data_IF_285477544585
#
_entry.id   IF_285477544585
#
_cell.length_a   1.000
_cell.length_b   1.000
_cell.length_c   1.000
_cell.angle_alpha   90.00
_cell.angle_beta   90.00
_cell.angle_gamma   90.00
#
_symmetry.space_group_name_H-M   'P 1'
#
loop_
_entity.id
_entity.type
_entity.pdbx_description
1 polymer ?
#
# COMPACT_ATOMS: atom_id res chain seq x y z
N UNK A 1 -17.32 -23.66 -0.64
CA UNK A 1 -17.97 -23.18 0.45
C UNK A 1 -18.94 -22.09 0.68
N UNK A 2 -20.42 -22.74 1.00
CA UNK A 2 -21.45 -21.63 0.14
C UNK A 2 -21.29 -20.20 0.47
N UNK A 3 -21.85 -19.18 0.09
CA UNK A 3 -21.90 -17.57 0.30
C UNK A 3 -22.52 -17.20 1.81
N UNK A 4 -22.36 -17.17 2.70
CA UNK A 4 -22.78 -16.48 3.69
C UNK A 4 -23.58 -15.56 3.32
N UNK A 5 -23.08 -14.33 2.80
CA UNK A 5 -24.49 -13.30 2.60
C UNK A 5 -24.27 -12.28 1.01
N UNK A 6 -25.39 -11.95 0.14
CA UNK A 6 -25.27 -10.75 -0.65
C UNK A 6 -26.46 -10.16 -0.62
N UNK A 7 -26.43 -9.19 -1.36
CA UNK A 7 -26.80 -8.25 -1.63
C UNK A 7 -28.35 -8.12 -2.22
N UNK A 8 -29.73 -7.80 -1.99
CA UNK A 8 -30.77 -7.93 -3.39
C UNK A 8 -30.97 -7.12 -3.63
N UNK A 9 -30.37 -5.54 -2.81
CA UNK A 9 -31.15 -4.24 -3.35
C UNK A 9 -29.88 -3.40 -2.84
N UNK A 10 -29.52 -2.33 -3.53
CA UNK A 10 -29.04 -1.06 -3.36
C UNK A 10 -29.06 -0.21 -2.23
N UNK A 11 -28.97 0.56 -1.21
CA UNK A 11 -29.19 0.79 -0.07
C UNK A 11 -28.56 1.05 1.42
N UNK A 12 -28.61 1.15 2.33
CA UNK A 12 -27.91 1.20 3.48
C UNK A 12 -28.03 -0.12 3.89
N UNK A 13 -26.99 -0.64 4.66
CA UNK A 13 -26.12 -1.62 5.15
C UNK A 13 -26.93 -1.72 6.68
N UNK A 14 -27.85 -0.91 7.46
CA UNK A 14 -28.61 -1.01 8.65
C UNK A 14 -30.07 -1.59 8.12
N UNK A 15 -30.61 -1.42 6.56
CA UNK A 15 -31.49 -1.79 6.22
C UNK A 15 -31.65 -3.40 5.83
N UNK A 16 -31.90 -4.28 7.01
CA UNK A 16 -31.88 -5.94 6.87
C UNK A 16 -32.59 -6.19 5.59
N UNK A 17 -33.84 -5.92 5.67
CA UNK A 17 -34.47 -6.48 3.89
C UNK A 17 -33.59 -6.62 2.49
N UNK A 18 -32.45 -5.98 3.20
CA UNK A 18 -31.44 -6.07 1.77
C UNK A 18 -30.92 -7.01 1.75
N UNK A 19 -30.66 -7.81 2.55
CA UNK A 19 -29.60 -9.10 3.17
C UNK A 19 -30.35 -10.30 2.62
N UNK A 20 -29.17 -11.15 1.82
CA UNK A 20 -30.22 -12.18 1.50
C UNK A 20 -29.10 -13.68 1.92
N UNK A 21 -29.42 -14.62 1.83
CA UNK A 21 -28.36 -15.72 2.58
C UNK A 21 -28.10 -15.89 3.92
N UNK A 22 -27.04 -16.59 4.31
CA UNK A 22 -26.60 -16.39 5.22
C UNK A 22 -26.60 -17.52 6.40
N UNK A 23 -26.46 -18.00 7.38
CA UNK A 23 -26.48 -17.95 8.66
C UNK A 23 -27.99 -18.34 9.44
N UNK A 24 -27.95 -17.01 9.39
CA UNK A 24 -29.23 -16.66 10.30
C UNK A 24 -30.40 -16.11 9.42
N UNK A 25 -30.52 -16.59 8.06
CA UNK A 25 -31.50 -16.57 6.63
C UNK A 25 -31.45 -15.00 6.83
N UNK A 26 -32.54 -14.94 5.61
CA UNK A 26 -32.69 -13.46 4.70
C UNK A 26 -33.36 -12.47 5.41
N UNK A 27 -33.34 -11.26 5.49
CA UNK A 27 -33.70 -10.36 5.83
C UNK A 27 -33.10 -10.32 7.08
N UNK A 28 -31.67 -10.62 7.54
CA UNK A 28 -31.31 -10.51 8.62
C UNK A 28 -29.69 -9.32 8.47
N UNK A 29 -29.23 -8.43 9.31
CA UNK A 29 -27.83 -8.05 9.12
C UNK A 29 -26.91 -9.02 8.80
N UNK A 30 -25.35 -8.94 7.97
CA UNK A 30 -24.30 -9.74 8.55
C UNK A 30 -23.72 -9.74 9.79
N UNK A 31 -22.92 -10.98 9.85
CA UNK A 31 -21.86 -11.08 10.94
C UNK A 31 -20.99 -11.35 10.88
N UNK A 32 -20.14 -11.42 12.08
CA UNK A 32 -18.94 -11.66 11.77
C UNK A 32 -18.37 -12.90 11.38
N UNK A 33 -19.39 -13.93 10.94
CA UNK A 33 -18.96 -14.98 10.69
C UNK A 33 -19.15 -15.31 9.12
N UNK A 34 -19.69 -14.08 8.45
CA UNK A 34 -20.40 -14.03 7.19
C UNK A 34 -19.35 -13.38 5.90
N UNK A 35 -19.42 -13.98 4.89
CA UNK A 35 -18.21 -13.63 3.71
C UNK A 35 -19.54 -12.16 3.01
N UNK A 36 -19.46 -11.00 2.83
CA UNK A 36 -19.99 -10.50 2.41
C UNK A 36 -20.65 -9.78 1.07
N UNK A 37 -21.08 -10.24 0.18
CA UNK A 37 -21.31 -10.20 -1.36
C UNK A 37 -21.65 -8.36 -1.60
N UNK A 38 -21.31 -7.63 -2.40
CA UNK A 38 -21.92 -6.64 -2.91
C UNK A 38 -22.93 -6.85 -3.84
N UNK A 39 -23.22 -8.15 -4.42
CA UNK A 39 -24.03 -8.87 -5.64
C UNK A 39 -24.04 -7.44 -6.99
N UNK A 40 -23.18 -6.80 -7.61
CA UNK A 40 -23.62 -5.87 -8.29
C UNK A 40 -24.23 -4.92 -8.00
N UNK A 41 -24.64 -4.96 -6.24
CA UNK A 41 -25.25 -3.18 -5.38
C UNK A 41 -24.52 -2.21 -5.13
N UNK A 42 -24.70 -1.17 -4.64
CA UNK A 42 -24.14 -0.27 -3.99
C UNK A 42 -24.58 -0.05 -2.72
N UNK A 43 -23.60 0.02 -1.57
CA UNK A 43 -24.48 -0.64 -0.31
C UNK A 43 -23.86 0.86 0.58
N UNK A 44 -24.27 1.45 1.50
CA UNK A 44 -23.73 2.52 2.38
C UNK A 44 -23.79 2.39 3.73
N UNK A 45 -22.11 2.10 3.73
CA UNK A 45 -22.17 1.60 5.15
C UNK A 45 -22.53 2.63 6.63
N UNK A 46 -23.91 3.31 7.05
CA UNK A 46 -24.17 3.72 7.74
C UNK A 46 -24.36 3.66 9.09
N UNK A 47 -23.34 2.62 9.53
CA UNK A 47 -23.46 1.77 11.10
C UNK A 47 -22.06 1.59 11.12
N UNK A 48 -21.11 0.97 11.99
CA UNK A 48 -20.38 -0.13 12.64
C UNK A 48 -20.70 -0.92 12.03
N UNK A 49 -19.38 -1.97 11.22
CA UNK A 49 -20.16 -3.50 11.07
C UNK A 49 -18.92 -4.36 11.78
N UNK A 50 -19.11 -5.40 11.95
CA UNK A 50 -18.13 -6.74 11.99
C UNK A 50 -18.94 -7.68 11.18
N UNK A 51 -18.37 -8.17 10.07
CA UNK A 51 -17.97 -9.27 9.17
C UNK A 51 -16.64 -10.47 9.37
N UNK A 52 -16.56 -11.28 8.52
CA UNK A 52 -15.57 -12.27 7.81
C UNK A 52 -14.76 -11.77 6.55
N UNK A 53 -15.78 -11.41 5.48
CA UNK A 53 -15.30 -10.36 4.48
C UNK A 53 -16.23 -9.69 4.29
N UNK A 54 -15.68 -8.64 3.01
CA UNK A 54 -16.25 -7.69 2.04
C UNK A 54 -15.93 -7.92 0.57
N UNK A 55 -17.01 -8.27 -0.16
CA UNK A 55 -16.15 -8.39 -1.86
C UNK A 55 -17.19 -8.00 -3.16
N UNK A 56 -16.19 -7.54 -3.88
CA UNK A 56 -17.04 -7.42 -5.16
C UNK A 56 -16.69 -8.61 -6.04
N UNK A 57 -16.29 -9.41 -5.46
CA UNK A 57 -16.01 -10.38 -6.45
C UNK A 57 -17.28 -11.20 -6.86
N UNK A 58 -17.88 -12.09 -7.67
CA UNK A 58 -17.99 -13.06 -7.91
C UNK A 58 -18.39 -14.20 -6.94
N UNK A 59 -19.63 -14.69 -6.39
CA UNK A 59 -19.47 -16.36 -5.64
C UNK A 59 -20.63 -16.78 -6.33
N UNK A 60 -21.07 -17.97 -5.62
CA UNK A 60 -22.00 -19.21 -5.77
C UNK A 60 -22.95 -18.45 -6.62
N UNK A 61 -23.84 -17.51 -5.77
CA UNK A 61 -25.11 -16.86 -6.28
C UNK A 61 -25.02 -15.33 -7.14
N UNK A 62 -24.10 -14.72 -6.26
CA UNK A 62 -23.68 -13.58 -5.89
C UNK A 62 -22.99 -13.12 -7.46
N UNK A 63 -23.36 -12.34 -8.24
CA UNK A 63 -22.83 -11.75 -9.13
C UNK A 63 -21.64 -10.49 -8.96
N UNK A 64 -20.51 -10.79 -9.67
CA UNK A 64 -19.28 -9.64 -9.65
C UNK A 64 -19.81 -8.12 -9.63
N UNK A 65 -19.01 -7.55 -8.53
CA UNK A 65 -19.60 -5.91 -9.00
C UNK A 65 -20.24 -5.11 -7.63
N UNK A 66 -20.36 -3.98 -7.66
CA UNK A 66 -21.33 -3.26 -6.75
C UNK A 66 -20.32 -2.64 -5.93
N UNK A 67 -20.45 -2.04 -4.57
CA UNK A 67 -19.75 -1.43 -4.05
C UNK A 67 -20.17 -1.13 -2.25
N UNK A 68 -19.10 -1.38 -1.59
CA UNK A 68 -19.25 -0.50 -0.60
C UNK A 68 -19.33 0.83 0.01
N UNK A 69 -19.86 1.84 0.26
CA UNK A 69 -19.42 3.76 0.17
C UNK A 69 -19.83 3.73 1.89
N UNK A 70 -18.59 4.48 2.52
CA UNK A 70 -18.52 5.40 3.58
C UNK A 70 -19.07 6.28 3.26
N UNK A 71 -20.32 7.02 3.92
CA UNK A 71 -20.43 7.99 3.29
C UNK A 71 -21.03 9.43 4.74
N UNK A 72 -20.77 8.28 5.98
CA UNK A 72 -21.00 8.96 7.30
C UNK A 72 -19.70 9.43 8.09
N UNK A 73 -19.18 10.22 8.94
CA UNK A 73 -18.01 10.46 9.67
C UNK A 73 -18.05 9.43 10.65
N UNK A 74 -17.00 8.74 11.34
CA UNK A 74 -16.56 8.17 12.43
C UNK A 74 -17.37 6.81 12.19
N UNK A 75 -16.22 5.69 11.36
CA UNK A 75 -17.24 4.23 11.37
C UNK A 75 -15.35 3.79 11.79
N UNK A 76 -16.18 2.35 12.28
CA UNK A 76 -15.72 0.75 12.27
C UNK A 76 -15.58 0.04 11.41
N UNK A 77 -15.27 -0.83 10.83
CA UNK A 77 -15.09 -1.99 9.61
C UNK A 77 -13.80 -2.68 10.66
N UNK A 78 -15.10 -3.76 11.35
CA UNK A 78 -13.96 -4.87 11.59
C UNK A 78 -14.17 -6.17 10.93
N UNK A 79 -12.90 -6.59 9.94
CA UNK A 79 -13.19 -7.70 9.06
C UNK A 79 -12.33 -8.86 9.33
N UNK A 80 -12.60 -9.94 9.74
CA UNK A 80 -12.06 -11.08 10.45
C UNK A 80 -11.09 -11.28 8.96
N UNK A 81 -11.03 -11.56 8.03
CA UNK A 81 -10.25 -12.36 6.75
C UNK A 81 -9.83 -11.37 6.30
N UNK A 82 -10.90 -10.99 4.86
CA UNK A 82 -10.53 -10.65 3.69
C UNK A 82 -11.18 -8.89 3.56
N UNK A 83 -10.80 -8.19 2.66
CA UNK A 83 -11.40 -7.61 1.72
C UNK A 83 -10.95 -7.39 0.34
N UNK A 84 -11.58 -8.01 -0.59
CA UNK A 84 -11.03 -7.99 -1.73
C UNK A 84 -12.10 -7.34 -2.91
N UNK A 85 -11.44 -6.57 -3.72
CA UNK A 85 -11.99 -6.07 -5.05
C UNK A 85 -11.99 -7.08 -6.36
N UNK A 86 -13.55 -7.16 -7.28
CA UNK A 86 -13.91 -7.81 -7.85
C UNK A 86 -13.84 -7.24 -8.87
N UNK A 87 -14.69 -6.97 -9.29
CA UNK A 87 -15.21 -6.46 -10.57
C UNK A 87 -14.91 -4.63 -10.83
N UNK A 88 -15.33 -4.21 -9.51
CA UNK A 88 -15.19 -3.11 -9.41
C UNK A 88 -14.49 -2.42 -7.59
N UNK A 89 -14.26 -0.87 -7.91
CA UNK A 89 -13.59 -0.76 -6.76
C UNK A 89 -14.53 -1.11 -5.54
N UNK A 90 -14.11 -1.69 -4.04
CA UNK A 90 -14.70 -2.61 -2.99
C UNK A 90 -14.88 -1.31 -2.00
N UNK A 91 -14.00 -0.77 -1.43
CA UNK A 91 -14.63 0.22 -0.14
C UNK A 91 -14.41 1.62 -0.87
N UNK A 92 -15.73 2.59 -0.67
CA UNK A 92 -15.25 4.03 -1.11
C UNK A 92 -15.37 4.72 0.00
N UNK A 93 -14.22 5.44 0.36
CA UNK A 93 -14.57 6.55 1.36
C UNK A 93 -15.03 7.80 0.97
N UNK A 94 -16.06 8.60 0.67
CA UNK A 94 -16.45 10.09 0.50
C UNK A 94 -16.52 10.57 0.88
N UNK A 95 -16.40 10.38 2.92
CA UNK A 95 -16.77 11.50 3.58
C UNK A 95 -15.90 12.22 4.77
N UNK A 96 -16.01 13.06 5.16
CA UNK A 96 -14.37 13.61 5.86
C UNK A 96 -14.91 13.00 7.18
N UNK A 97 -13.48 12.90 7.89
CA UNK A 97 -13.33 12.18 9.31
C UNK A 97 -12.55 10.92 9.36
N UNK A 98 -13.01 10.03 10.31
CA UNK A 98 -12.03 9.12 10.85
C UNK A 98 -12.85 7.58 10.44
N UNK A 99 -11.60 6.64 9.41
CA UNK A 99 -12.57 5.23 8.70
C UNK A 99 -11.36 4.67 9.76
N UNK A 100 -11.74 3.48 10.70
CA UNK A 100 -11.27 2.26 11.13
C UNK A 100 -11.51 1.13 10.12
N UNK A 101 -10.49 0.70 9.48
CA UNK A 101 -10.70 -0.90 9.34
C UNK A 101 -9.37 -1.64 10.05
N UNK A 102 -9.75 -2.52 10.96
CA UNK A 102 -9.54 -3.64 11.73
C UNK A 102 -9.87 -5.12 11.65
N UNK A 103 -8.50 -5.78 11.58
CA UNK A 103 -8.61 -7.46 11.63
C UNK A 103 -7.36 -8.09 12.23
N UNK A 104 -7.58 -8.90 13.19
CA UNK A 104 -6.08 -9.46 13.57
C UNK A 104 -5.38 -10.69 12.61
N UNK A 105 -6.02 -10.30 11.51
CA UNK A 105 -5.35 -11.47 10.37
C UNK A 105 -5.81 -10.95 8.93
N UNK A 106 -6.51 -9.91 8.58
CA UNK A 106 -6.86 -9.21 7.83
C UNK A 106 -5.83 -8.83 6.64
N UNK A 107 -6.65 -9.23 5.55
CA UNK A 107 -6.03 -9.23 4.53
C UNK A 107 -6.56 -8.39 3.27
N UNK A 108 -6.18 -7.01 2.70
CA UNK A 108 -6.76 -6.31 1.94
C UNK A 108 -6.24 -6.48 0.27
N UNK A 109 -6.65 -7.30 -0.49
CA UNK A 109 -6.17 -8.02 -1.84
C UNK A 109 -7.18 -6.75 -2.76
N UNK A 110 -5.86 -6.51 -3.57
CA UNK A 110 -5.98 -6.06 -5.22
C UNK A 110 -6.64 -7.27 -6.06
N UNK A 111 -7.59 -6.75 -7.09
CA UNK A 111 -8.26 -7.47 -7.84
C UNK A 111 -7.12 -8.41 -8.76
N UNK A 112 -7.19 -9.77 -9.28
CA UNK A 112 -6.59 -10.23 -10.20
C UNK A 112 -6.93 -10.09 -11.56
N UNK A 113 -8.40 -9.66 -11.58
CA UNK A 113 -9.47 -9.93 -13.20
C UNK A 113 -9.74 -8.83 -13.46
N UNK A 114 -9.95 -7.35 -12.86
CA UNK A 114 -10.70 -6.44 -13.07
C UNK A 114 -9.41 -5.10 -13.64
N UNK A 115 -9.37 -4.29 -14.06
CA UNK A 115 -8.08 -3.42 -14.54
C UNK A 115 -8.42 -1.78 -13.75
N UNK A 116 -7.62 -1.03 -13.15
CA UNK A 116 -7.96 0.68 -12.80
C UNK A 116 -9.17 0.46 -11.82
N UNK A 117 -9.00 -0.43 -10.65
CA UNK A 117 -10.04 -0.38 -9.99
C UNK A 117 -9.03 -0.27 -8.34
N UNK A 118 -9.86 -0.33 -7.24
CA UNK A 118 -9.43 -0.35 -5.94
C UNK A 118 -9.55 -1.35 -4.62
N UNK A 119 -9.21 -1.78 -4.36
CA UNK A 119 -9.85 -2.45 -2.97
C UNK A 119 -10.47 -1.89 -1.49
N UNK A 120 -10.01 -0.76 -1.36
CA UNK A 120 -10.37 0.49 -0.36
C UNK A 120 -9.30 2.22 -1.19
N UNK A 121 -10.25 2.88 -1.59
CA UNK A 121 -10.29 4.44 -1.88
C UNK A 121 -10.56 5.02 -0.98
N UNK A 122 -9.35 6.28 -0.26
CA UNK A 122 -9.83 7.42 0.20
C UNK A 122 -9.67 8.78 -0.63
N UNK A 123 -11.16 8.97 -0.91
CA UNK A 123 -11.18 10.24 -2.20
C UNK A 123 -11.63 11.56 -1.58
N UNK A 124 -11.04 11.75 -0.20
CA UNK A 124 -11.18 13.03 0.34
C UNK A 124 -9.83 13.24 1.34
N UNK A 125 -10.64 14.24 2.13
CA UNK A 125 -9.57 14.88 3.17
C UNK A 125 -9.63 13.72 4.47
N UNK A 126 -10.48 12.73 4.46
CA UNK A 126 -10.43 11.93 5.90
C UNK A 126 -9.06 11.06 6.17
N UNK A 127 -8.89 10.59 7.42
CA UNK A 127 -8.43 9.36 8.21
C UNK A 127 -9.16 8.12 7.86
N UNK A 128 -8.32 7.63 7.83
CA UNK A 128 -8.27 6.17 7.27
C UNK A 128 -6.87 5.58 8.46
N UNK A 129 -7.68 4.74 9.24
CA UNK A 129 -6.38 3.74 9.93
C UNK A 129 -6.87 2.56 9.37
N UNK A 130 -5.80 1.48 9.23
CA UNK A 130 -6.00 0.08 8.64
C UNK A 130 -4.84 -0.20 9.26
N UNK A 131 -5.90 -1.38 10.54
CA UNK A 131 -4.65 -3.00 10.87
C UNK A 131 -4.85 -3.85 10.05
N UNK A 132 -4.14 -4.05 9.15
CA UNK A 132 -3.89 -4.93 8.03
C UNK A 132 -2.66 -5.51 7.20
N UNK A 133 -2.37 -6.55 6.77
CA UNK A 133 -1.83 -6.63 5.10
C UNK A 133 -2.14 -6.55 4.41
N UNK A 134 -1.42 -5.54 3.16
CA UNK A 134 -2.28 -5.39 1.99
C UNK A 134 -0.88 -6.07 0.76
N UNK A 135 -1.85 -6.56 0.07
CA UNK A 135 -1.19 -7.05 -1.59
C UNK A 135 -1.83 -6.48 -2.68
N UNK A 136 -1.14 -5.67 -3.19
CA UNK A 136 -1.40 -5.54 -4.77
C UNK A 136 -1.99 -6.43 -5.72
N UNK A 137 -2.66 -5.59 -6.43
CA UNK A 137 -3.70 -6.65 -7.83
C UNK A 137 -3.15 -7.50 -8.30
N UNK A 138 -3.71 -8.27 -8.90
CA UNK A 138 -2.73 -9.29 -10.40
C UNK A 138 -3.28 -8.49 -11.33
N UNK A 139 -4.13 -7.27 -11.55
CA UNK A 139 -4.66 -6.67 -13.31
C UNK A 139 -3.78 -5.36 -13.08
N UNK A 140 -3.22 -4.69 -13.82
CA UNK A 140 -2.73 -2.95 -14.08
C UNK A 140 -3.66 -2.08 -13.55
N UNK A 141 -2.98 -1.32 -12.98
CA UNK A 141 -3.98 -0.34 -12.37
C UNK A 141 -4.94 -0.64 -11.10
N UNK A 142 -4.75 -1.73 -10.43
CA UNK A 142 -5.19 -2.67 -9.49
C UNK A 142 -4.69 -2.00 -8.25
N UNK A 143 -5.14 -1.11 -7.41
CA UNK A 143 -4.62 -0.76 -5.96
C UNK A 143 -5.63 -1.28 -4.84
N UNK A 144 -4.34 -2.03 -3.86
CA UNK A 144 -5.11 -2.62 -2.50
C UNK A 144 -5.77 -1.64 -1.98
N UNK A 145 -4.71 -0.70 -1.27
CA UNK A 145 -5.29 0.63 -0.19
C UNK A 145 -4.61 1.91 -1.33
N UNK A 146 -5.53 3.05 -1.52
CA UNK A 146 -5.07 3.96 -2.58
C UNK A 146 -5.89 5.51 -1.97
N UNK A 147 -4.99 6.14 -1.85
CA UNK A 147 -5.22 7.60 -1.05
C UNK A 147 -4.95 8.41 -2.61
N UNK A 148 -6.46 9.04 -3.11
CA UNK A 148 -6.94 9.61 -3.71
C UNK A 148 -6.35 10.80 -3.97
N UNK A 149 -7.19 11.58 -2.47
CA UNK A 149 -6.72 12.72 -2.27
C UNK A 149 -5.95 13.59 -1.10
N UNK A 150 -6.40 14.44 -0.57
CA UNK A 150 -5.25 15.25 0.69
C UNK A 150 -5.65 14.20 1.82
N UNK A 151 -6.15 13.40 1.96
CA UNK A 151 -6.58 12.82 3.43
C UNK A 151 -5.22 11.69 4.06
N UNK A 152 -5.44 11.22 4.89
CA UNK A 152 -4.64 10.37 5.38
C UNK A 152 -4.68 8.99 5.52
N UNK A 153 -3.42 8.30 5.39
CA UNK A 153 -3.88 6.82 5.69
C UNK A 153 -2.91 6.52 6.60
N UNK A 154 -3.07 5.33 7.84
CA UNK A 154 -1.91 5.49 8.24
C UNK A 154 -2.11 3.60 8.28
N UNK A 155 -1.44 2.66 8.15
CA UNK A 155 -1.17 1.50 8.26
C UNK A 155 -0.61 0.68 9.18
N UNK A 156 -1.32 -0.16 9.93
CA UNK A 156 -0.50 -1.00 10.87
C UNK A 156 -0.52 -2.63 10.34
N UNK A 157 0.64 -2.88 9.34
CA UNK A 157 0.87 -3.92 8.43
C UNK A 157 1.80 -3.75 7.16
N UNK A 158 2.14 -4.77 7.11
CA UNK A 158 2.44 -5.01 5.53
C UNK A 158 2.40 -4.93 4.11
N UNK A 159 2.60 -4.32 3.43
CA UNK A 159 2.34 -4.03 1.92
C UNK A 159 3.45 -4.72 1.03
N UNK A 160 2.54 -5.32 -0.15
CA UNK A 160 3.64 -6.24 -0.73
C UNK A 160 2.92 -6.11 -2.32
N UNK A 161 3.93 -6.05 -3.09
CA UNK A 161 3.35 -5.60 -4.51
C UNK A 161 2.85 -6.47 -5.07
N UNK A 162 2.02 -6.44 -5.67
CA UNK A 162 0.84 -7.54 -6.71
C UNK A 162 2.03 -8.02 -7.71
N UNK A 163 1.26 -8.79 -8.80
CA UNK A 163 1.86 -9.40 -10.01
C UNK A 163 1.48 -8.27 -10.81
N UNK A 164 0.36 -7.26 -10.75
CA UNK A 164 -0.16 -6.31 -12.07
C UNK A 164 0.07 -5.04 -11.37
N UNK A 165 0.13 -4.45 -10.35
CA UNK A 165 0.47 -3.29 -9.89
C UNK A 165 0.91 -3.28 -8.35
N UNK A 166 1.05 -2.01 -7.44
CA UNK A 166 1.39 -1.51 -6.45
C UNK A 166 0.55 -2.21 -5.00
N UNK A 167 1.11 -2.10 -4.21
CA UNK A 167 0.05 -2.79 -2.70
C UNK A 167 -0.76 -1.48 -2.63
N UNK A 168 0.10 -0.37 -1.93
CA UNK A 168 -0.47 0.94 -1.49
C UNK A 168 -0.27 2.00 -2.86
N UNK A 169 -0.85 3.38 -3.01
CA UNK A 169 -0.94 3.92 -3.99
C UNK A 169 -1.11 5.99 -2.81
N UNK A 170 -0.09 6.59 -3.04
CA UNK A 170 -0.66 7.57 -2.56
C UNK A 170 -0.87 8.50 -3.91
N UNK A 171 -1.76 9.02 -4.08
CA UNK A 171 -2.20 9.26 -5.88
C UNK A 171 -2.52 10.87 -5.50
N UNK A 172 -2.63 11.31 -4.43
CA UNK A 172 -3.35 12.58 -3.53
C UNK A 172 -1.71 13.54 -3.11
N UNK A 173 -2.06 14.67 -2.64
CA UNK A 173 -0.93 15.81 -1.31
C UNK A 173 -0.94 14.85 -0.55
N UNK A 174 -1.95 14.36 0.30
CA UNK A 174 -2.09 13.71 1.38
C UNK A 174 -0.91 13.02 2.02
N UNK A 175 -0.90 11.78 2.96
CA UNK A 175 0.00 11.39 4.02
C UNK A 175 -0.56 9.66 4.10
N UNK A 176 1.09 9.05 3.51
CA UNK A 176 0.68 7.68 3.95
C UNK A 176 1.64 7.24 4.73
N UNK A 177 1.32 6.74 5.76
CA UNK A 177 2.02 6.32 6.78
C UNK A 177 1.69 4.65 7.28
N UNK A 178 2.96 4.29 6.91
CA UNK A 178 3.03 2.44 6.78
C UNK A 178 3.71 2.16 7.89
N UNK A 179 3.18 1.62 9.15
CA UNK A 179 4.06 1.25 10.14
C UNK A 179 4.16 -0.36 9.89
N UNK A 180 5.15 -1.07 9.20
CA UNK A 180 5.59 -2.24 8.58
C UNK A 180 5.76 -2.14 7.64
N UNK A 181 6.45 -3.53 7.03
CA UNK A 181 7.39 -3.70 5.74
C UNK A 181 6.54 -3.46 4.81
N UNK A 182 7.37 -3.01 3.87
CA UNK A 182 6.95 -2.61 1.78
C UNK A 182 7.91 -3.20 0.69
N UNK A 183 7.25 -4.88 0.95
CA UNK A 183 8.49 -5.28 -0.08
C UNK A 183 7.64 -5.28 -1.89
N UNK A 184 8.37 -5.23 -2.80
CA UNK A 184 8.09 -5.13 -4.30
C UNK A 184 7.20 -6.64 -4.35
N UNK A 185 6.88 -6.41 -5.33
CA UNK A 185 5.94 -7.48 -5.75
C UNK A 185 6.75 -8.90 -7.03
N UNK A 186 5.91 -8.92 -8.10
CA UNK A 186 6.60 -10.14 -8.74
C UNK A 186 6.73 -9.73 -10.25
N UNK A 187 6.31 -8.24 -10.25
CA UNK A 187 5.91 -8.29 -12.02
C UNK A 187 6.63 -6.60 -12.04
N UNK A 188 6.92 -6.15 -13.33
CA UNK A 188 7.28 -4.01 -13.17
C UNK A 188 5.82 -3.49 -12.94
N UNK A 189 6.44 -2.31 -12.13
CA UNK A 189 5.53 -1.51 -11.23
C UNK A 189 4.47 -2.06 -10.02
N UNK A 190 4.80 -3.27 -10.23
CA UNK A 190 4.25 -4.13 -8.58
C UNK A 190 5.09 -3.52 -7.16
N UNK A 191 4.54 -2.43 -7.04
CA UNK A 191 5.74 -1.48 -5.71
C UNK A 191 5.25 -2.02 -4.35
N UNK A 192 5.75 -2.13 -3.62
CA UNK A 192 5.39 -2.47 -2.00
C UNK A 192 4.16 -0.81 -1.92
N UNK A 193 4.82 0.16 -2.31
CA UNK A 193 4.27 1.36 -1.73
C UNK A 193 4.38 2.34 -2.98
N UNK A 194 3.62 3.10 -4.06
CA UNK A 194 3.67 4.03 -4.71
C UNK A 194 3.74 5.37 -4.25
N UNK A 195 4.58 6.14 -4.46
CA UNK A 195 4.15 7.81 -4.23
C UNK A 195 3.48 8.36 -5.57
N UNK A 196 2.68 8.65 -6.14
CA UNK A 196 2.47 8.85 -7.53
C UNK A 196 1.79 10.46 -7.68
N UNK A 197 1.97 11.08 -6.35
CA UNK A 197 1.61 12.47 -6.48
C UNK A 197 2.37 13.57 -5.55
N UNK A 198 2.00 14.39 -4.69
CA UNK A 198 3.35 15.51 -4.28
C UNK A 198 3.22 15.35 -2.88
N UNK A 199 1.96 14.11 -2.13
CA UNK A 199 1.96 13.92 -0.98
C UNK A 199 3.35 13.49 -0.55
N UNK A 200 3.07 13.00 0.74
CA UNK A 200 4.30 12.23 1.49
C UNK A 200 4.19 10.80 2.14
N UNK A 201 4.62 9.59 1.91
CA UNK A 201 4.86 8.24 2.45
C UNK A 201 6.18 7.95 3.40
N UNK A 202 5.26 7.43 4.19
CA UNK A 202 6.67 6.98 5.94
C UNK A 202 6.24 5.74 5.86
N UNK A 203 7.58 5.28 5.63
CA UNK A 203 7.93 3.55 6.40
C UNK A 203 8.37 3.65 7.39
N UNK A 204 8.17 2.86 8.41
CA UNK A 204 9.46 2.26 9.87
C UNK A 204 9.27 1.36 9.96
N UNK A 205 8.76 0.33 9.01
CA UNK A 205 9.65 -0.91 9.02
C UNK A 205 10.56 -1.20 7.60
N UNK A 206 10.71 -2.43 7.31
CA UNK A 206 11.90 -2.91 6.27
C UNK A 206 11.17 -2.58 5.24
N UNK A 207 12.36 -1.49 3.91
CA UNK A 207 11.64 -1.55 2.71
C UNK A 207 12.65 -2.86 2.10
N UNK A 208 12.04 -3.30 0.75
CA UNK A 208 12.38 -4.87 0.44
C UNK A 208 12.37 -4.72 -1.28
N UNK A 209 13.09 -4.73 -2.15
CA UNK A 209 12.93 -5.08 -3.25
C UNK A 209 12.03 -6.63 -3.67
N UNK A 210 10.80 -6.30 -4.87
CA UNK A 210 10.26 -7.43 -5.16
C UNK A 210 11.48 -8.59 -6.40
N UNK A 211 11.03 -9.20 -6.86
CA UNK A 211 11.35 -10.66 -7.68
C UNK A 211 11.92 -10.18 -9.23
N UNK A 212 11.60 -8.77 -9.25
CA UNK A 212 11.65 -8.14 -10.75
C UNK A 212 12.35 -6.94 -10.56
N UNK A 213 13.50 -6.64 -11.39
CA UNK A 213 14.76 -5.17 -11.38
C UNK A 213 13.36 -3.63 -11.19
N UNK A 214 12.21 -3.98 -11.37
CA UNK A 214 11.64 -2.89 -11.66
C UNK A 214 10.47 -2.57 -10.40
N UNK A 215 10.62 -3.88 -9.55
CA UNK A 215 9.61 -3.85 -8.41
C UNK A 215 9.91 -3.61 -7.47
N UNK A 216 9.88 -2.14 -7.01
CA UNK A 216 10.63 -1.32 -5.88
C UNK A 216 9.93 -2.15 -4.46
N UNK A 217 10.12 -1.90 -3.29
CA UNK A 217 9.60 -1.97 -2.33
C UNK A 217 8.93 -0.60 -1.89
N UNK A 218 9.41 0.94 -2.21
CA UNK A 218 8.74 1.82 -2.37
C UNK A 218 9.15 3.01 -4.10
N UNK A 219 8.58 3.34 -4.26
CA UNK A 219 8.60 3.88 -5.45
C UNK A 219 8.19 5.71 -5.31
N UNK A 220 8.93 6.42 -5.51
CA UNK A 220 8.67 7.79 -5.60
C UNK A 220 8.69 8.29 -7.33
N UNK A 221 7.50 8.22 -8.08
CA UNK A 221 7.05 8.78 -9.02
C UNK A 221 6.97 10.09 -9.66
N UNK A 222 6.63 10.76 -8.62
CA UNK A 222 6.18 12.54 -8.86
C UNK A 222 6.69 13.30 -8.09
N UNK A 223 6.83 14.18 -7.38
CA UNK A 223 7.07 15.28 -6.85
C UNK A 223 7.11 15.38 -5.14
N UNK A 224 6.71 14.30 -4.91
CA UNK A 224 6.15 13.79 -3.69
C UNK A 224 7.54 13.62 -2.50
N UNK A 225 7.19 12.98 -1.44
CA UNK A 225 7.95 12.82 -0.26
C UNK A 225 8.62 11.07 0.00
N UNK A 226 9.48 10.56 0.18
CA UNK A 226 9.34 9.23 0.79
C UNK A 226 10.49 9.50 1.79
N UNK A 227 10.05 9.14 3.09
CA UNK A 227 10.67 8.68 4.40
C UNK A 227 10.86 7.48 5.14
N UNK A 228 11.89 7.22 4.76
CA UNK A 228 12.18 5.40 5.02
C UNK A 228 12.89 5.48 6.54
N UNK A 229 12.04 5.31 7.89
CA UNK A 229 12.91 5.16 8.88
C UNK A 229 13.35 4.12 8.94
N UNK A 230 12.92 2.75 8.77
CA UNK A 230 13.24 1.34 8.76
C UNK A 230 14.64 0.95 7.54
N UNK A 231 15.09 -0.27 7.69
CA UNK A 231 16.09 -0.42 7.07
C UNK A 231 15.49 -0.72 5.47
N UNK A 232 16.48 -0.44 4.72
CA UNK A 232 16.45 -0.96 3.50
C UNK A 232 17.49 -1.47 2.64
N UNK A 233 16.77 -3.09 1.92
CA UNK A 233 17.51 -4.27 1.53
C UNK A 233 16.89 -4.69 -0.04
N UNK A 234 18.28 -4.62 -0.61
CA UNK A 234 17.59 -4.98 -2.14
C UNK A 234 17.52 -6.37 -1.76
N UNK A 235 16.64 -6.65 -2.78
CA UNK A 235 16.48 -8.45 -3.09
C UNK A 235 17.74 -8.76 -3.71
N UNK A 236 17.69 -9.98 -4.84
CA UNK A 236 18.99 -10.29 -5.12
C UNK A 236 18.74 -10.02 -6.85
N UNK A 237 17.47 -9.22 -7.08
CA UNK A 237 17.00 -8.91 -8.09
C UNK A 237 16.60 -7.36 -8.75
N UNK A 238 16.31 -6.91 -7.39
CA UNK A 238 15.49 -5.70 -7.54
C UNK A 238 16.12 -4.52 -6.33
N UNK A 239 16.19 -3.03 -6.44
CA UNK A 239 16.50 -2.08 -5.75
C UNK A 239 15.33 -2.39 -4.93
N UNK A 240 15.35 -2.44 -3.39
CA UNK A 240 14.05 -1.61 -2.30
C UNK A 240 13.73 -0.10 -2.79
N UNK A 241 14.45 0.74 -3.35
CA UNK A 241 13.94 2.17 -3.62
C UNK A 241 14.23 2.69 -5.16
N UNK A 242 13.29 3.14 -5.91
CA UNK A 242 13.67 4.00 -6.70
C UNK A 242 12.32 5.56 -6.84
N UNK A 243 13.07 5.99 -7.57
CA UNK A 243 12.46 7.19 -8.28
C UNK A 243 12.21 7.20 -9.87
N UNK A 244 11.20 7.83 -10.33
CA UNK A 244 11.35 8.53 -12.04
C UNK A 244 12.33 9.24 -12.25
N UNK A 245 12.86 9.29 -13.20
CA UNK A 245 14.12 10.15 -13.80
C UNK A 245 13.30 11.74 -13.67
N UNK A 246 11.93 12.19 -13.60
CA UNK A 246 11.32 13.51 -13.43
C UNK A 246 11.27 14.12 -12.09
N UNK A 247 11.35 12.69 -11.27
CA UNK A 247 10.77 13.20 -9.69
C UNK A 247 12.30 14.59 -9.53
N UNK A 248 11.31 15.30 -8.64
CA UNK A 248 12.14 16.43 -8.38
C UNK A 248 11.93 16.53 -6.66
N UNK A 249 11.12 15.46 -5.99
CA UNK A 249 11.35 16.04 -4.36
C UNK A 249 12.64 15.09 -3.55
N UNK A 250 12.14 14.62 -2.71
CA UNK A 250 13.27 13.90 -1.84
C UNK A 250 13.32 12.27 -1.19
N UNK A 251 13.95 11.31 -1.60
CA UNK A 251 14.09 10.18 -0.46
C UNK A 251 14.75 10.14 0.80
N UNK A 252 14.34 10.45 1.57
CA UNK A 252 15.14 10.25 2.76
C UNK A 252 15.05 8.93 3.37
N UNK A 253 16.33 8.69 3.85
CA UNK A 253 16.60 7.68 4.63
C UNK A 253 17.40 7.65 5.40
N UNK A 254 16.95 7.00 7.26
CA UNK A 254 17.00 6.97 8.21
C UNK A 254 17.79 5.50 8.74
N UNK A 255 16.95 4.37 7.90
CA UNK A 255 17.77 2.82 8.46
C UNK A 255 18.67 2.69 7.65
N UNK A 256 19.53 1.26 7.98
CA UNK A 256 20.61 0.72 7.50
C UNK A 256 20.24 0.05 6.00
N UNK A 257 21.03 0.59 4.99
CA UNK A 257 21.10 0.00 3.88
C UNK A 257 22.45 -1.52 3.24
N UNK A 258 21.35 -1.95 3.03
CA UNK A 258 22.01 -3.52 2.13
C UNK A 258 21.60 -3.94 0.84
N UNK A 259 23.07 -3.53 0.43
CA UNK A 259 22.99 -4.01 -1.09
C UNK A 259 22.70 -5.31 -1.32
N UNK A 260 22.43 -6.03 -2.07
CA UNK A 260 22.37 -7.87 -2.47
C UNK A 260 22.71 -8.11 -3.74
N UNK A 261 22.69 -9.23 -3.84
CA UNK A 261 23.41 -9.74 -5.72
C UNK A 261 23.63 -9.06 -6.63
N UNK A 262 24.67 -7.90 -6.52
CA UNK A 262 25.36 -6.87 -7.22
C UNK A 262 24.20 -5.56 -7.36
N UNK A 263 22.91 -5.59 -6.88
CA UNK A 263 21.92 -4.68 -6.89
C UNK A 263 22.62 -4.03 -5.83
N UNK A 264 21.74 -2.69 -6.32
CA UNK A 264 21.80 -1.51 -5.46
C UNK A 264 20.31 -1.53 -4.20
N UNK A 265 20.59 -0.70 -3.45
CA UNK A 265 18.92 -0.87 -2.46
C UNK A 265 18.69 0.45 -2.92
N UNK A 266 19.73 1.30 -3.32
CA UNK A 266 18.35 2.79 -3.98
C UNK A 266 18.88 3.13 -4.79
N UNK A 267 17.97 3.36 -6.03
CA UNK A 267 18.48 3.93 -7.18
C UNK A 267 17.69 5.06 -7.86
N UNK A 268 17.49 6.48 -6.99
CA UNK A 268 17.00 7.45 -7.11
C UNK A 268 17.58 8.16 -7.54
N UNK A 269 17.07 9.95 -8.32
CA UNK A 269 17.98 10.51 -8.17
C UNK A 269 18.03 11.44 -7.53
N UNK A 270 17.36 11.72 -6.37
CA UNK A 270 17.80 12.92 -5.36
C UNK A 270 17.21 11.95 -3.93
N UNK A 271 18.41 11.61 -3.23
CA UNK A 271 18.37 10.99 -1.89
C UNK A 271 19.25 11.65 -0.61
N UNK A 272 18.67 12.41 0.45
CA UNK A 272 19.00 12.65 1.62
C UNK A 272 19.47 11.59 2.58
N UNK A 273 20.21 10.96 2.65
CA UNK A 273 21.20 9.71 3.95
C UNK A 273 20.99 11.28 5.05
N UNK A 274 20.56 10.28 6.30
CA UNK A 274 20.56 10.74 7.38
C UNK A 274 21.84 10.36 8.51
N UNK A 275 22.96 10.53 9.20
CA UNK A 275 23.79 10.69 9.61
C UNK A 275 24.27 9.59 10.64
N UNK A 276 22.49 8.88 10.85
CA UNK A 276 22.95 7.12 11.79
C UNK A 276 22.43 6.05 10.31
N UNK A 277 22.68 6.05 8.70
CA UNK A 277 22.23 5.15 8.01
C UNK A 277 23.72 4.71 8.06
N UNK A 278 23.66 3.24 8.32
CA UNK A 278 25.13 2.59 8.48
C UNK A 278 24.60 1.46 6.87
N UNK A 279 25.62 1.89 6.12
CA UNK A 279 25.39 1.03 4.86
C UNK A 279 26.45 -0.06 4.38
N UNK A 280 25.77 -1.17 4.85
CA UNK A 280 26.36 -2.98 4.34
C UNK A 280 26.50 -2.92 3.14
N UNK A 281 27.90 -3.47 2.25
CA UNK A 281 27.94 -4.11 1.20
C UNK A 281 27.75 -5.39 1.07
N UNK A 282 26.81 -6.13 0.78
CA UNK A 282 27.23 -7.52 1.15
C UNK A 282 28.20 -8.31 -0.09
N UNK A 283 29.50 -8.32 0.21
CA UNK A 283 30.21 -8.61 -0.65
C UNK A 283 30.23 -9.23 -2.15
N UNK A 284 31.15 -10.00 -3.12
CA UNK A 284 32.38 -9.16 -3.48
C UNK A 284 32.55 -9.18 -4.93
N UNK A 285 32.70 -8.43 -5.48
CA UNK A 285 32.89 -7.94 -7.11
C UNK A 285 32.25 -6.54 -6.99
N UNK A 286 33.21 -6.11 -7.96
CA UNK A 286 33.07 -4.59 -8.48
C UNK A 286 31.93 -3.39 -7.80
N UNK A 287 32.32 -2.23 -6.83
CA UNK A 287 31.57 -1.62 -6.36
C UNK A 287 30.73 -1.36 -7.40
N UNK A 288 29.41 -1.19 -7.14
CA UNK A 288 28.11 -1.00 -7.95
C UNK A 288 28.16 0.82 -8.26
N UNK A 289 28.06 1.64 -9.05
CA UNK A 289 28.23 2.80 -9.33
C UNK A 289 27.10 3.50 -8.75
N UNK A 290 26.69 4.50 -7.72
CA UNK A 290 25.97 4.85 -7.47
C UNK A 290 25.37 5.94 -8.47
N UNK A 291 24.19 5.87 -9.45
CA UNK A 291 23.89 6.60 -10.57
C UNK A 291 22.46 7.62 -10.11
N UNK A 292 23.34 8.82 -9.33
CA UNK A 292 22.57 9.79 -9.11
C UNK A 292 23.91 10.93 -8.18
N UNK A 293 23.11 12.02 -7.56
CA UNK A 293 24.13 13.16 -7.07
C UNK A 293 23.00 12.98 -5.27
N UNK A 294 24.50 12.55 -4.25
CA UNK A 294 24.48 11.93 -3.15
C UNK A 294 24.32 13.70 -2.71
N UNK A 295 23.46 14.25 -1.56
CA UNK A 295 23.78 15.16 -0.72
C UNK A 295 23.75 14.53 0.76
N UNK A 296 24.81 14.29 0.58
CA UNK A 296 25.41 14.16 3.01
C UNK A 296 25.06 15.34 3.08
N UNK A 297 24.08 15.06 4.24
CA UNK A 297 23.60 16.29 5.06
C UNK A 297 24.83 16.40 6.31
N UNK A 298 25.39 17.36 6.13
CA UNK A 298 27.09 17.51 7.01
C UNK A 298 26.41 17.53 8.55
N UNK A 299 26.87 16.89 9.39
CA UNK A 299 26.87 17.47 11.08
C UNK A 299 28.08 18.41 11.15
N UNK A 300 27.28 19.38 11.66
CA UNK A 300 28.57 20.82 11.86
C UNK A 300 28.52 20.24 13.76
N UNK A 301 29.74 19.71 13.91
CA UNK A 301 29.89 19.49 15.55
C UNK A 301 31.15 18.45 15.84
N UNK A 302 32.60 19.20 16.59
CA UNK A 302 33.76 18.16 15.98
C UNK A 302 33.69 16.50 16.83
N UNK A 303 34.29 15.96 16.51
CA UNK A 303 34.80 14.50 16.73
C UNK A 303 35.12 13.31 16.27
N UNK A 304 36.26 13.04 16.19
CA UNK A 304 36.89 12.38 15.43
C UNK A 304 35.82 10.81 15.31
N UNK A 305 35.43 10.71 14.27
CA UNK A 305 34.59 8.82 13.59
C UNK A 305 35.78 8.77 12.54
N UNK A 306 36.56 7.77 12.68
CA UNK A 306 36.58 6.64 11.63
C UNK A 306 35.25 6.39 10.67
N UNK A 307 35.59 6.10 9.45
CA UNK A 307 35.12 5.71 8.33
C UNK A 307 33.60 6.18 7.77
N UNK A 308 33.60 6.36 6.41
CA UNK A 308 34.29 5.65 4.94
C UNK A 308 34.50 6.83 3.61
N UNK A 309 35.55 6.22 3.37
CA UNK A 309 36.04 7.17 1.94
C UNK A 309 35.09 7.29 1.19
N UNK A 310 34.63 8.30 0.69
CA UNK A 310 34.04 9.22 -0.16
C UNK A 310 34.72 9.04 -1.42
N UNK A 311 34.68 7.26 -2.34
CA UNK A 311 34.95 7.53 -3.98
C UNK A 311 34.19 8.39 -4.73
N UNK A 312 34.11 9.83 -5.21
CA UNK A 312 34.15 10.74 -5.80
C UNK A 312 35.21 10.11 -7.10
N UNK A 313 34.61 9.16 -8.04
CA UNK A 313 35.19 9.16 -9.38
C UNK A 313 33.93 8.80 -10.33
N UNK A 314 33.25 9.99 -10.97
CA UNK A 314 32.11 9.49 -12.21
C UNK A 314 32.74 9.34 -12.91
N UNK A 315 33.25 8.16 -13.69
CA UNK A 315 34.02 7.54 -14.85
C UNK A 315 32.48 7.31 -15.63
N UNK A 316 32.25 7.77 -16.66
CA UNK A 316 31.84 7.62 -18.03
C UNK A 316 31.43 6.57 -18.62
N UNK A 317 30.11 5.93 -18.81
CA UNK A 317 30.31 4.96 -19.80
C UNK A 317 29.17 4.80 -20.58
#
# INVERSE_FOLDING_TARGET
>A
MAESYYNAASGNWSTAANWKGGTNGDGTLPTSADDVYANGKAVTIDQDITVNSLRTTAGTTAVAGGSFTVSSTGRTLTVNSTIISGSSTCVSVTTTGTLTINGSSLTINGSAASTSINTVNNTTSGTINVTANIVGGGATGVVALRNSANGTINLTGNTTGGSGQSAGCNNGTGTFTISGNATGGGSSSAYGINNSSTGTVTISGTVTGGTVVTAYGAFNNTTGSLLLDGPVSASSTAPAVGSSTTHTGFVRVAGPITNSGGVNAITCTRVCLVAECDWTIAKAGTPPAYNGTVTIGNKSGGGPVAKQTIITNIGTY
#
